data_IF_583545950547
#
_entry.id   IF_583545950547
#
_cell.length_a   1.000
_cell.length_b   1.000
_cell.length_c   1.000
_cell.angle_alpha   90.00
_cell.angle_beta   90.00
_cell.angle_gamma   90.00
#
_symmetry.space_group_name_H-M   'P 1'
#
loop_
_entity.id
_entity.type
_entity.pdbx_description
1 polymer ?
#
# COMPACT_ATOMS: atom_id res chain seq x y z
N UNK A 1 -60.31 11.78 12.46
CA UNK A 1 -59.61 12.90 12.42
C UNK A 1 -58.29 12.78 13.07
N UNK A 2 -57.10 12.89 12.45
CA UNK A 2 -55.33 12.42 13.29
C UNK A 2 -55.02 13.81 12.69
N UNK A 3 -54.82 14.41 13.72
CA UNK A 3 -54.02 15.54 13.27
C UNK A 3 -52.51 15.69 13.05
N UNK A 4 -52.26 15.91 12.10
CA UNK A 4 -50.79 15.59 11.57
C UNK A 4 -50.03 16.73 12.61
N UNK A 5 -49.38 16.31 13.91
CA UNK A 5 -48.25 16.92 13.95
C UNK A 5 -47.19 17.65 13.33
N UNK A 6 -46.69 18.19 12.28
CA UNK A 6 -45.52 18.91 11.90
C UNK A 6 -44.59 18.86 12.73
N UNK A 7 -43.96 18.00 13.46
CA UNK A 7 -42.40 18.93 13.63
C UNK A 7 -41.82 18.90 13.12
N UNK A 8 -41.37 20.53 12.91
CA UNK A 8 -40.18 20.92 12.03
C UNK A 8 -39.28 20.60 13.24
N UNK A 9 -38.30 19.48 12.86
CA UNK A 9 -37.08 19.55 13.66
C UNK A 9 -36.20 20.89 13.03
N UNK A 10 -35.05 21.44 13.96
CA UNK A 10 -34.38 22.26 14.12
C UNK A 10 -33.33 21.38 12.99
N UNK A 11 -33.07 22.25 12.00
CA UNK A 11 -31.79 21.36 11.05
C UNK A 11 -30.79 22.52 11.55
N UNK A 12 -29.68 22.08 12.64
CA UNK A 12 -28.41 22.98 13.19
C UNK A 12 -27.42 22.53 11.53
N UNK A 13 -27.85 23.97 11.01
CA UNK A 13 -26.44 24.50 9.99
C UNK A 13 -25.42 24.27 10.63
N UNK A 14 -24.30 23.39 10.59
CA UNK A 14 -23.01 24.01 10.68
C UNK A 14 -22.17 25.30 9.99
N UNK A 15 -22.90 25.49 8.98
CA UNK A 15 -22.12 26.34 7.98
C UNK A 15 -23.34 26.98 6.90
N UNK A 16 -24.42 28.07 8.18
CA UNK A 16 -25.47 28.30 7.27
C UNK A 16 -25.41 29.21 6.00
N UNK A 17 -24.47 29.76 6.14
CA UNK A 17 -23.98 31.04 5.10
C UNK A 17 -22.79 30.68 4.50
N UNK A 18 -22.31 29.69 4.70
CA UNK A 18 -20.82 29.08 3.65
C UNK A 18 -21.27 28.84 2.28
N UNK A 19 -20.90 29.45 0.99
CA UNK A 19 -21.42 28.60 0.43
C UNK A 19 -20.57 27.03 -0.64
N UNK A 20 -20.76 26.39 -1.50
CA UNK A 20 -20.26 24.92 -1.43
C UNK A 20 -19.05 25.06 -1.55
N UNK A 21 -18.24 25.78 -2.56
CA UNK A 21 -16.91 25.92 -2.46
C UNK A 21 -15.66 26.13 -0.96
N UNK A 22 -16.18 27.22 -0.36
CA UNK A 22 -15.80 27.25 0.70
C UNK A 22 -16.02 26.30 1.95
N UNK A 23 -17.11 25.63 1.77
CA UNK A 23 -17.35 24.03 2.35
C UNK A 23 -15.81 22.95 2.29
N UNK A 24 -15.84 22.90 0.37
CA UNK A 24 -15.14 21.83 0.17
C UNK A 24 -13.77 22.32 0.56
N UNK A 25 -12.83 23.27 0.68
CA UNK A 25 -11.64 24.06 1.09
C UNK A 25 -11.94 23.68 2.42
N UNK A 26 -12.29 23.52 3.55
CA UNK A 26 -12.65 23.06 4.63
C UNK A 26 -12.34 21.75 4.48
N UNK A 27 -13.15 21.12 3.99
CA UNK A 27 -13.37 19.51 4.22
C UNK A 27 -11.86 18.92 3.61
N UNK A 28 -11.45 19.85 2.45
CA UNK A 28 -10.11 19.37 1.63
C UNK A 28 -8.76 19.67 2.84
N UNK A 29 -8.96 21.07 3.56
CA UNK A 29 -7.94 21.48 4.79
C UNK A 29 -8.00 20.27 6.31
N UNK A 30 -9.41 19.50 6.53
CA UNK A 30 -9.41 18.87 7.70
C UNK A 30 -9.25 17.59 6.80
N UNK A 31 -8.73 16.98 6.20
CA UNK A 31 -8.45 15.68 5.15
C UNK A 31 -6.64 15.72 4.62
N UNK A 32 -6.42 16.86 4.68
CA UNK A 32 -4.70 16.67 4.24
C UNK A 32 -3.68 17.40 5.32
N UNK A 33 -4.56 17.33 6.61
CA UNK A 33 -3.64 17.64 7.76
C UNK A 33 -2.98 16.65 8.21
N UNK A 34 -1.44 17.00 8.01
CA UNK A 34 -0.57 15.68 8.48
C UNK A 34 -0.27 14.96 9.65
N UNK A 35 -0.87 15.63 10.52
CA UNK A 35 -1.03 15.40 12.07
C UNK A 35 -2.08 14.81 12.30
N UNK A 36 -3.04 14.51 11.61
CA UNK A 36 -4.22 14.01 11.84
C UNK A 36 -4.09 12.85 11.51
N UNK A 37 -4.30 11.68 12.77
CA UNK A 37 -3.68 10.01 12.34
C UNK A 37 -4.58 9.30 11.29
N UNK A 38 -4.03 8.41 10.91
CA UNK A 38 -5.59 7.58 9.64
C UNK A 38 -6.31 6.97 10.59
N UNK A 39 -7.74 6.64 10.38
CA UNK A 39 -8.81 5.98 10.84
C UNK A 39 -9.87 5.64 9.71
N UNK A 40 -10.77 4.42 9.75
CA UNK A 40 -11.46 3.51 9.21
C UNK A 40 -12.66 4.31 9.35
N UNK A 41 -13.14 5.00 10.33
CA UNK A 41 -14.05 5.56 10.97
C UNK A 41 -15.71 6.47 9.63
N UNK A 42 -16.24 5.93 9.51
CA UNK A 42 -17.30 5.92 8.64
C UNK A 42 -17.38 5.32 7.58
N UNK A 43 -15.95 4.69 6.97
CA UNK A 43 -15.46 4.13 5.40
C UNK A 43 -16.48 2.65 5.85
N UNK A 44 -17.52 2.64 4.65
CA UNK A 44 -18.36 1.23 4.64
C UNK A 44 -17.59 -0.11 3.76
N UNK A 45 -16.40 -0.16 4.81
CA UNK A 45 -15.21 -1.15 4.44
C UNK A 45 -14.62 -1.95 5.19
N UNK A 46 -14.62 -2.45 5.72
CA UNK A 46 -13.80 -3.28 6.74
C UNK A 46 -12.48 -3.86 6.33
N UNK A 47 -11.47 -4.39 7.60
CA UNK A 47 -10.18 -5.29 7.07
C UNK A 47 -10.91 -5.94 6.30
N UNK A 48 -10.47 -6.72 4.81
CA UNK A 48 -10.36 -7.57 3.85
C UNK A 48 -9.29 -8.41 3.48
N UNK A 49 -9.28 -9.91 3.92
CA UNK A 49 -8.16 -10.49 4.09
C UNK A 49 -8.64 -11.79 3.18
N UNK A 50 -7.08 -11.67 1.96
CA UNK A 50 -7.87 -12.97 0.68
C UNK A 50 -6.68 -13.45 1.33
N UNK A 51 -7.07 -14.76 1.00
CA UNK A 51 -5.86 -16.02 1.15
C UNK A 51 -5.99 -16.36 -0.28
N UNK A 52 -4.33 -16.71 -0.77
CA UNK A 52 -4.42 -17.20 -2.14
C UNK A 52 -3.56 -18.23 -1.54
N UNK A 53 -2.57 -19.02 -2.77
CA UNK A 53 -1.53 -20.51 -2.30
C UNK A 53 -0.89 -19.85 -2.20
N UNK A 54 0.01 -18.70 -2.76
CA UNK A 54 1.52 -18.02 -1.77
C UNK A 54 1.40 -16.95 -1.40
N UNK A 55 0.34 -16.31 -1.05
CA UNK A 55 -0.13 -15.14 -0.69
C UNK A 55 -1.31 -14.86 -0.19
N UNK A 56 -1.27 -14.17 1.05
CA UNK A 56 -2.25 -13.47 1.93
C UNK A 56 -1.94 -11.94 1.58
N UNK A 57 -3.47 -11.55 1.17
CA UNK A 57 -3.69 -9.94 0.89
C UNK A 57 -4.66 -9.26 1.80
N UNK A 58 -4.08 -8.18 2.46
CA UNK A 58 -5.07 -7.41 3.26
C UNK A 58 -5.03 -6.43 2.64
N UNK A 59 -6.37 -5.75 2.93
CA UNK A 59 -7.01 -4.46 2.29
C UNK A 59 -7.66 -3.52 3.59
N UNK A 60 -7.13 -2.51 3.59
CA UNK A 60 -7.89 -1.51 4.46
C UNK A 60 -8.19 0.18 3.89
N UNK A 61 -8.95 0.47 3.56
CA UNK A 61 -9.25 1.77 3.41
C UNK A 61 -9.20 2.96 4.78
N UNK A 62 -8.36 4.04 4.77
CA UNK A 62 -8.24 4.85 5.57
C UNK A 62 -8.48 6.14 5.19
N UNK A 63 -8.86 6.89 6.12
CA UNK A 63 -8.67 8.98 5.85
C UNK A 63 -8.03 9.76 7.10
N UNK A 64 -7.57 10.79 6.54
CA UNK A 64 -7.62 11.62 7.52
C UNK A 64 -8.11 12.50 7.54
N UNK A 65 -9.40 12.80 7.56
CA UNK A 65 -10.37 13.38 7.44
C UNK A 65 -10.76 13.45 8.96
N UNK A 66 -11.92 14.53 9.36
CA UNK A 66 -11.94 14.65 10.73
C UNK A 66 -13.42 13.79 10.98
N UNK A 67 -12.82 13.23 12.17
CA UNK A 67 -13.67 12.04 12.83
C UNK A 67 -15.11 12.67 13.30
N UNK A 68 -14.64 13.97 14.14
CA UNK A 68 -16.17 14.56 14.41
C UNK A 68 -17.03 15.09 13.82
N UNK A 69 -16.68 15.93 12.50
CA UNK A 69 -17.43 15.79 11.68
C UNK A 69 -18.38 14.73 11.43
N UNK A 70 -17.45 13.47 11.06
CA UNK A 70 -18.45 12.20 10.71
C UNK A 70 -18.86 11.52 12.08
N UNK A 71 -19.09 12.07 13.27
CA UNK A 71 -19.58 11.70 14.29
C UNK A 71 -21.10 11.81 14.53
N UNK A 72 -21.20 13.32 13.68
CA UNK A 72 -22.48 14.14 13.77
C UNK A 72 -23.68 13.56 13.69
N UNK A 73 -24.63 13.38 14.19
CA UNK A 73 -26.08 12.71 13.14
C UNK A 73 -26.65 13.72 11.98
N UNK A 74 -26.67 12.87 10.85
CA UNK A 74 -26.53 13.23 10.01
C UNK A 74 -27.86 13.46 9.20
N UNK A 75 -28.84 13.16 10.26
CA UNK A 75 -30.36 13.68 9.68
C UNK A 75 -30.62 15.56 10.81
N UNK A 76 -29.35 15.45 11.83
CA UNK A 76 -29.59 16.82 12.54
C UNK A 76 -28.40 17.80 11.57
N UNK A 77 -27.41 17.18 10.82
CA UNK A 77 -26.24 18.13 10.77
C UNK A 77 -25.97 17.67 9.19
N UNK A 78 -26.39 18.41 7.75
CA UNK A 78 -26.67 17.71 6.67
C UNK A 78 -25.01 17.70 6.18
N UNK A 79 -24.29 18.91 6.78
CA UNK A 79 -22.85 19.04 6.06
C UNK A 79 -21.94 17.40 6.80
N UNK A 80 -22.39 16.84 7.88
CA UNK A 80 -21.42 15.44 8.37
C UNK A 80 -21.60 14.24 6.94
N UNK A 81 -23.04 14.39 6.06
CA UNK A 81 -23.38 13.60 5.07
C UNK A 81 -22.76 14.14 3.48
N UNK A 82 -22.96 15.76 3.67
CA UNK A 82 -22.12 15.93 2.57
C UNK A 82 -20.32 15.67 2.50
N UNK A 83 -19.98 16.08 4.55
CA UNK A 83 -18.61 15.68 3.98
C UNK A 83 -18.41 14.10 4.22
N UNK A 84 -19.07 13.32 4.41
CA UNK A 84 -19.08 11.69 4.82
C UNK A 84 -18.78 11.85 2.69
N UNK A 85 -19.69 12.10 2.23
CA UNK A 85 -20.17 11.88 0.53
C UNK A 85 -18.64 12.19 0.03
N UNK A 86 -17.87 13.69 0.36
CA UNK A 86 -17.02 14.23 -0.33
C UNK A 86 -15.55 13.51 0.17
N UNK A 87 -15.42 13.08 1.19
CA UNK A 87 -14.44 12.14 1.99
C UNK A 87 -14.22 10.73 1.06
N UNK A 88 -15.37 9.89 0.81
CA UNK A 88 -15.31 9.28 0.00
C UNK A 88 -14.86 9.15 -1.28
N UNK A 89 -14.93 10.32 -1.84
CA UNK A 89 -14.67 10.56 -3.64
C UNK A 89 -13.31 11.20 -3.07
N UNK A 90 -12.67 11.45 -2.27
CA UNK A 90 -11.54 13.10 -2.44
C UNK A 90 -10.36 11.94 -1.61
N UNK A 91 -10.35 11.72 -0.19
CA UNK A 91 -9.70 11.82 0.67
C UNK A 91 -9.51 10.05 1.09
N UNK A 92 -9.79 9.19 0.89
CA UNK A 92 -9.70 7.90 1.10
C UNK A 92 -8.26 7.54 0.57
N UNK A 93 -7.31 6.73 1.16
CA UNK A 93 -6.40 6.37 1.19
C UNK A 93 -6.74 4.22 1.44
N UNK A 94 -5.88 3.69 0.34
CA UNK A 94 -5.93 2.32 -0.12
C UNK A 94 -4.71 2.09 1.28
N UNK A 95 -4.53 1.33 2.33
CA UNK A 95 -3.40 0.45 2.61
C UNK A 95 -3.40 -0.84 2.47
N UNK A 96 -2.79 -1.46 1.74
CA UNK A 96 -2.43 -2.83 0.95
C UNK A 96 -1.59 -3.25 1.61
N UNK A 97 -1.58 -4.92 2.42
CA UNK A 97 -0.43 -5.47 2.98
C UNK A 97 -0.09 -6.90 2.08
N UNK A 98 0.63 -7.16 1.48
CA UNK A 98 1.13 -8.64 1.07
C UNK A 98 1.99 -9.34 1.83
N UNK A 99 1.27 -10.49 1.79
CA UNK A 99 2.84 -11.77 2.71
C UNK A 99 2.85 -12.70 1.13
N UNK A 100 3.73 -12.40 0.75
CA UNK A 100 4.29 -13.12 0.14
C UNK A 100 5.15 -14.62 0.52
N UNK A 101 4.68 -15.52 0.52
CA UNK A 101 5.52 -17.01 0.90
C UNK A 101 5.80 -17.54 -0.34
N UNK A 102 5.55 -17.22 -1.88
CA UNK A 102 5.56 -18.08 -3.00
C UNK A 102 7.09 -18.38 -3.30
N UNK A 103 6.95 -19.64 -4.02
CA UNK A 103 8.70 -19.81 -4.49
C UNK A 103 8.64 -19.04 -5.76
N UNK A 104 9.48 -18.43 -6.32
CA UNK A 104 9.76 -17.54 -7.56
C UNK A 104 9.90 -18.95 -8.60
N UNK A 105 9.74 -19.91 -8.91
CA UNK A 105 9.80 -20.74 -9.48
C UNK A 105 8.59 -21.33 -9.78
N UNK A 106 8.01 -21.59 -9.07
CA UNK A 106 6.51 -22.28 -9.15
C UNK A 106 5.16 -20.89 -8.97
N UNK A 107 5.66 -19.73 -8.45
CA UNK A 107 4.97 -18.47 -8.81
C UNK A 107 4.11 -18.16 -10.13
N UNK A 108 3.19 -18.50 -10.50
CA UNK A 108 2.68 -18.04 -11.61
C UNK A 108 1.85 -16.33 -11.40
N UNK A 109 2.91 -15.52 -11.60
CA UNK A 109 2.37 -14.06 -11.82
C UNK A 109 0.92 -13.88 -12.34
N UNK A 110 0.49 -14.45 -13.49
CA UNK A 110 -0.52 -14.40 -14.48
C UNK A 110 -1.88 -14.76 -13.57
N UNK A 111 -1.89 -16.09 -12.82
CA UNK A 111 -2.84 -16.21 -12.37
C UNK A 111 -3.04 -16.25 -11.44
N UNK A 112 -2.48 -15.09 -10.51
CA UNK A 112 -2.22 -14.12 -9.17
C UNK A 112 -3.09 -13.25 -10.01
N UNK A 113 -2.78 -12.36 -10.43
CA UNK A 113 -3.08 -11.37 -11.68
C UNK A 113 -4.42 -11.06 -11.50
N UNK A 114 -5.00 -12.34 -12.62
CA UNK A 114 -6.26 -12.79 -12.51
C UNK A 114 -7.33 -12.94 -11.45
N UNK A 115 -6.56 -13.65 -10.18
CA UNK A 115 -7.44 -14.51 -8.96
C UNK A 115 -7.82 -12.58 -8.23
N UNK A 116 -6.51 -11.96 -7.98
CA UNK A 116 -6.67 -10.47 -7.61
C UNK A 116 -7.71 -9.53 -8.36
N UNK A 117 -7.41 -8.94 -9.31
CA UNK A 117 -8.52 -8.44 -10.10
C UNK A 117 -9.60 -8.94 -9.93
N UNK A 118 -9.87 -10.38 -10.08
CA UNK A 118 -11.39 -10.54 -10.00
C UNK A 118 -12.11 -10.15 -8.46
N UNK A 119 -11.38 -10.46 -7.63
CA UNK A 119 -11.37 -9.84 -5.83
C UNK A 119 -11.61 -8.63 -5.93
N UNK A 120 -10.46 -7.61 -6.66
CA UNK A 120 -10.69 -6.27 -6.54
C UNK A 120 -11.83 -5.71 -7.36
N UNK A 121 -12.42 -6.17 -8.57
CA UNK A 121 -13.52 -5.79 -9.23
C UNK A 121 -14.65 -6.13 -8.27
N UNK A 122 -14.65 -7.38 -8.12
CA UNK A 122 -16.03 -7.65 -7.16
C UNK A 122 -16.21 -6.43 -5.72
N UNK A 123 -15.14 -6.11 -5.11
CA UNK A 123 -14.95 -4.87 -4.19
C UNK A 123 -15.51 -3.80 -4.93
N UNK A 124 -15.07 -3.37 -5.90
CA UNK A 124 -15.07 -2.06 -6.35
C UNK A 124 -17.10 -1.96 -6.94
N UNK A 125 -17.54 -3.20 -7.35
CA UNK A 125 -18.80 -3.21 -8.09
C UNK A 125 -19.92 -3.01 -6.42
N UNK A 126 -19.48 -3.38 -5.32
CA UNK A 126 -19.88 -3.22 -3.98
C UNK A 126 -19.73 -1.63 -3.58
N UNK A 127 -18.67 -1.36 -3.74
CA UNK A 127 -18.37 0.24 -2.97
C UNK A 127 -17.49 0.47 -4.44
N UNK A 128 -18.17 1.38 -5.36
CA UNK A 128 -17.88 2.42 -6.22
C UNK A 128 -16.98 3.30 -6.20
N UNK A 129 -16.84 3.57 -4.67
CA UNK A 129 -16.18 4.69 -4.60
C UNK A 129 -14.43 4.64 -4.43
N UNK A 130 -14.32 3.06 -4.47
CA UNK A 130 -12.85 2.55 -4.52
C UNK A 130 -12.45 2.58 -5.98
N UNK A 131 -13.00 3.49 -7.03
CA UNK A 131 -12.22 3.14 -8.03
C UNK A 131 -11.96 4.82 -8.25
N UNK A 132 -11.86 5.89 -7.15
CA UNK A 132 -11.96 7.49 -7.03
C UNK A 132 -10.93 7.85 -5.83
N UNK A 133 -9.82 5.86 -5.46
CA UNK A 133 -8.75 5.96 -4.72
C UNK A 133 -7.70 6.60 -5.59
N UNK A 134 -6.88 7.52 -5.18
CA UNK A 134 -5.98 8.12 -5.94
C UNK A 134 -4.48 7.44 -4.55
N UNK A 135 -4.48 7.47 -3.88
CA UNK A 135 -3.23 6.88 -2.75
C UNK A 135 -3.71 5.50 -2.56
N UNK A 136 -1.81 4.85 -2.65
CA UNK A 136 -2.03 3.53 -1.96
C UNK A 136 -0.64 3.15 -1.24
N UNK A 137 -0.81 2.72 -0.58
CA UNK A 137 0.31 2.31 0.44
C UNK A 137 -0.06 0.80 0.65
N UNK A 138 1.42 0.80 -0.28
CA UNK A 138 1.26 -1.34 -0.83
C UNK A 138 2.85 -1.34 0.01
N UNK A 139 2.56 -2.51 1.30
CA UNK A 139 3.85 -3.31 1.94
C UNK A 139 4.09 -4.58 1.46
N UNK A 140 4.81 -4.96 0.74
CA UNK A 140 4.66 -6.52 0.50
C UNK A 140 6.04 -7.02 1.30
N UNK A 141 5.78 -8.22 2.36
CA UNK A 141 6.48 -8.89 3.16
C UNK A 141 7.10 -9.83 2.25
N UNK A 142 8.46 -10.29 1.91
CA UNK A 142 8.66 -11.12 1.54
C UNK A 142 9.48 -12.31 2.27
N UNK A 143 8.78 -13.35 2.13
CA UNK A 143 9.16 -14.62 3.30
C UNK A 143 9.12 -15.95 2.57
N UNK A 144 9.31 -15.68 1.47
CA UNK A 144 9.70 -17.05 0.27
C UNK A 144 10.43 -18.17 1.06
N UNK A 145 9.59 -19.23 1.51
CA UNK A 145 10.65 -20.25 2.05
C UNK A 145 11.72 -21.36 1.69
N UNK A 146 11.94 -20.82 -0.07
CA UNK A 146 12.88 -21.23 -0.82
C UNK A 146 13.98 -20.13 -1.32
N UNK A 147 15.20 -20.22 -1.22
CA UNK A 147 16.03 -19.52 -1.01
C UNK A 147 16.36 -18.87 -2.91
N UNK A 148 15.93 -19.64 -3.61
CA UNK A 148 16.08 -20.04 -4.96
C UNK A 148 15.87 -18.36 -6.01
N UNK A 149 16.24 -17.90 -6.00
CA UNK A 149 16.34 -15.96 -6.82
C UNK A 149 15.47 -15.93 -8.04
N UNK A 150 15.89 -16.99 -8.99
CA UNK A 150 15.88 -17.20 -10.14
C UNK A 150 15.14 -18.07 -10.67
N UNK A 151 14.51 -17.81 -11.44
CA UNK A 151 13.78 -18.86 -12.46
C UNK A 151 14.70 -20.06 -12.80
N UNK A 152 14.47 -21.24 -13.23
CA UNK A 152 15.18 -22.57 -13.35
C UNK A 152 16.04 -21.80 -14.85
N UNK A 153 15.70 -21.44 -15.77
CA UNK A 153 16.77 -20.73 -16.71
C UNK A 153 16.90 -19.21 -16.91
N UNK A 154 16.91 -18.22 -15.52
CA UNK A 154 17.06 -17.12 -15.87
C UNK A 154 16.08 -16.22 -16.13
N UNK A 155 14.78 -16.31 -16.69
CA UNK A 155 14.18 -15.77 -17.34
C UNK A 155 13.09 -15.02 -16.64
N UNK A 156 12.96 -15.45 -15.36
CA UNK A 156 12.33 -14.12 -14.02
C UNK A 156 13.58 -14.31 -13.04
N UNK A 157 13.34 -12.59 -12.41
CA UNK A 157 13.88 -12.05 -11.56
C UNK A 157 12.99 -11.93 -10.20
N UNK A 158 13.61 -12.13 -9.20
CA UNK A 158 12.38 -12.06 -7.79
C UNK A 158 12.07 -10.48 -7.84
N UNK A 159 12.76 -9.20 -8.14
CA UNK A 159 12.76 -8.31 -7.87
C UNK A 159 11.27 -7.71 -8.98
N UNK A 160 10.65 -8.40 -9.99
CA UNK A 160 9.91 -7.84 -10.82
C UNK A 160 8.16 -8.30 -10.27
N UNK A 161 8.35 -9.04 -9.60
CA UNK A 161 7.14 -9.60 -8.49
C UNK A 161 6.31 -8.64 -7.49
N UNK A 162 7.34 -7.72 -6.88
CA UNK A 162 6.74 -6.88 -6.36
C UNK A 162 5.76 -5.63 -7.19
N UNK A 163 6.63 -5.31 -8.36
CA UNK A 163 6.35 -4.51 -9.21
C UNK A 163 4.62 -4.84 -9.80
N UNK A 164 4.73 -6.01 -10.30
CA UNK A 164 3.65 -6.57 -10.83
C UNK A 164 2.54 -6.42 -9.99
N UNK A 165 2.98 -6.95 -8.66
CA UNK A 165 1.79 -7.37 -8.02
C UNK A 165 1.02 -5.68 -7.57
N UNK A 166 1.39 -4.71 -7.46
CA UNK A 166 1.23 -3.28 -7.47
C UNK A 166 0.39 -3.07 -8.64
N UNK A 167 0.83 -3.51 -9.91
CA UNK A 167 -0.04 -3.07 -10.50
C UNK A 167 -1.46 -3.55 -10.67
N UNK A 168 -1.71 -5.39 -10.10
CA UNK A 168 -2.95 -6.31 -10.25
C UNK A 168 -3.71 -5.19 -8.85
N UNK A 169 -3.24 -4.75 -8.02
CA UNK A 169 -3.54 -3.86 -6.55
C UNK A 169 -4.48 -2.86 -7.20
N UNK A 170 -4.09 -2.01 -8.20
CA UNK A 170 -3.89 -0.41 -8.31
C UNK A 170 -4.66 -0.26 -10.07
N UNK A 171 -4.86 -2.11 -10.47
CA UNK A 171 -6.00 -1.73 -11.36
C UNK A 171 -7.19 -0.94 -11.99
N UNK A 172 -7.92 -1.20 -10.81
CA UNK A 172 -9.35 -0.52 -10.76
C UNK A 172 -9.64 0.83 -10.75
N UNK A 173 -8.25 1.59 -10.16
CA UNK A 173 -8.33 3.15 -10.29
C UNK A 173 -8.19 3.84 -11.16
N UNK A 174 -9.40 4.59 -11.71
CA UNK A 174 -9.60 5.52 -12.74
C UNK A 174 -8.23 6.11 -13.53
N UNK A 175 -8.41 5.88 -14.44
CA UNK A 175 -6.96 6.93 -15.18
C UNK A 175 -6.56 8.35 -15.02
N UNK A 176 -7.95 9.05 -15.20
CA UNK A 176 -8.14 10.56 -14.65
C UNK A 176 -7.80 10.76 -13.38
N UNK A 177 -7.94 9.78 -12.17
CA UNK A 177 -7.83 9.85 -10.98
C UNK A 177 -6.17 9.64 -10.44
N UNK A 178 -5.47 8.65 -11.80
CA UNK A 178 -3.72 8.27 -11.67
C UNK A 178 -3.13 9.58 -11.63
N UNK A 179 -3.64 10.21 -13.55
CA UNK A 179 -2.46 11.40 -13.95
C UNK A 179 -2.96 12.72 -13.14
N UNK A 180 -4.05 12.91 -12.80
CA UNK A 180 -4.55 13.90 -11.65
C UNK A 180 -4.00 14.19 -10.09
N UNK A 181 -3.78 13.34 -9.24
CA UNK A 181 -3.52 13.15 -8.04
C UNK A 181 -3.27 12.09 -7.53
N UNK A 182 -2.86 10.80 -8.03
CA UNK A 182 -2.54 9.33 -8.26
C UNK A 182 -1.19 9.12 -7.74
N UNK A 183 -0.79 8.76 -6.06
CA UNK A 183 0.43 8.68 -5.61
C UNK A 183 -0.09 7.05 -4.89
N UNK A 184 1.40 6.31 -5.58
CA UNK A 184 1.52 4.52 -5.29
C UNK A 184 2.49 4.97 -4.27
N UNK A 185 2.44 4.43 -3.25
CA UNK A 185 3.83 3.58 -2.40
C UNK A 185 4.20 2.14 -1.88
N UNK A 186 5.21 1.35 -2.73
CA UNK A 186 5.21 0.23 -2.89
C UNK A 186 6.61 -0.17 -2.08
N UNK A 187 6.55 -0.40 -0.57
CA UNK A 187 7.74 -0.86 0.12
C UNK A 187 7.66 -2.19 0.05
N UNK A 188 8.89 -3.61 -0.08
CA UNK A 188 9.16 -3.92 -0.42
C UNK A 188 9.67 -4.46 0.89
N UNK A 189 9.37 -5.32 1.93
CA UNK A 189 10.24 -5.37 3.40
C UNK A 189 10.33 -7.14 3.06
N UNK A 190 11.91 -7.10 3.76
CA UNK A 190 12.91 -8.28 3.48
C UNK A 190 13.12 -8.62 4.49
N UNK A 191 13.33 -10.20 4.86
CA UNK A 191 13.98 -10.41 5.93
C UNK A 191 15.54 -10.43 6.14
N UNK A 192 16.11 -10.03 7.53
CA UNK A 192 17.59 -9.91 7.47
C UNK A 192 18.14 -11.39 7.34
N UNK A 193 17.65 -12.60 7.63
CA UNK A 193 18.15 -14.03 7.16
C UNK A 193 18.29 -14.05 6.06
N UNK A 194 17.14 -13.21 4.91
CA UNK A 194 16.95 -13.46 3.18
C UNK A 194 18.38 -12.78 2.72
N UNK A 195 18.73 -11.40 3.21
CA UNK A 195 19.88 -10.53 2.97
C UNK A 195 20.92 -11.73 3.16
N UNK A 196 21.35 -12.54 4.03
CA UNK A 196 21.75 -13.24 4.18
C UNK A 196 22.55 -14.64 3.01
N UNK A 197 21.63 -15.24 3.37
CA UNK A 197 21.60 -16.21 2.48
C UNK A 197 21.91 -15.82 0.96
N UNK A 198 21.46 -14.89 0.71
CA UNK A 198 21.24 -14.21 -0.97
C UNK A 198 22.94 -13.63 -0.98
N UNK A 199 23.66 -13.28 -0.23
CA UNK A 199 24.91 -12.84 -0.33
C UNK A 199 25.89 -14.42 -0.54
N UNK A 200 25.66 -15.47 -0.04
CA UNK A 200 26.06 -17.17 0.17
C UNK A 200 25.81 -17.29 -0.92
N UNK A 201 24.68 -17.12 -1.63
CA UNK A 201 24.31 -17.76 -2.77
C UNK A 201 24.65 -17.27 -3.89
N UNK A 202 25.47 -16.14 -4.26
CA UNK A 202 25.92 -15.12 -5.01
C UNK A 202 24.31 -14.99 -6.45
N UNK A 203 23.23 -15.28 -6.24
CA UNK A 203 22.23 -15.04 -7.01
C UNK A 203 21.71 -13.26 -6.07
N UNK A 204 21.11 -12.69 -7.48
CA UNK A 204 20.86 -11.56 -6.86
C UNK A 204 19.21 -11.38 -7.26
N UNK A 205 18.24 -10.92 -6.07
CA UNK A 205 17.19 -10.95 -5.75
C UNK A 205 16.39 -10.31 -7.34
N UNK A 206 17.28 -8.92 -7.59
CA UNK A 206 16.73 -8.17 -8.76
C UNK A 206 16.55 -6.46 -8.26
N UNK A 207 17.02 -6.61 -7.18
CA UNK A 207 16.60 -5.24 -6.88
C UNK A 207 16.49 -4.04 -7.08
N UNK A 208 17.48 -4.11 -8.43
CA UNK A 208 17.80 -3.21 -9.30
C UNK A 208 16.33 -3.46 -10.47
N UNK A 209 15.73 -4.76 -10.51
CA UNK A 209 14.79 -4.63 -11.18
C UNK A 209 13.45 -3.91 -11.04
N UNK A 210 13.59 -4.00 -9.62
CA UNK A 210 12.36 -3.84 -8.74
C UNK A 210 12.74 -2.44 -8.73
N UNK A 211 13.85 -1.38 -8.14
CA UNK A 211 14.04 -0.05 -8.62
C UNK A 211 13.58 0.39 -9.75
N UNK A 212 14.28 -0.11 -10.56
CA UNK A 212 14.10 0.47 -11.74
C UNK A 212 12.75 0.78 -12.40
N UNK A 213 12.13 1.88 -13.07
CA UNK A 213 10.23 1.79 -14.30
C UNK A 213 11.35 0.89 -15.38
N UNK A 214 10.54 0.47 -16.08
CA UNK A 214 10.77 -0.11 -16.78
C UNK A 214 10.70 0.78 -17.96
N UNK A 215 11.38 0.82 -19.05
CA UNK A 215 11.59 1.98 -19.84
C UNK A 215 11.00 1.78 -21.10
N UNK A 216 10.05 2.98 -21.31
CA UNK A 216 9.24 2.76 -22.49
C UNK A 216 9.38 2.11 -23.81
N UNK A 217 10.59 1.66 -23.83
CA UNK A 217 11.21 0.77 -25.67
C UNK A 217 11.13 -0.57 -25.44
N UNK A 218 10.79 -1.19 -23.99
CA UNK A 218 10.58 -2.84 -23.94
C UNK A 218 9.05 -3.31 -24.96
N UNK A 219 8.80 -3.38 -25.22
CA UNK A 219 7.53 -3.73 -26.40
C UNK A 219 6.76 -4.79 -25.78
N UNK A 220 7.36 -5.19 -24.24
CA UNK A 220 6.77 -6.29 -23.77
C UNK A 220 5.82 -6.31 -22.62
N UNK A 221 6.30 -5.47 -21.68
CA UNK A 221 5.50 -5.32 -20.43
C UNK A 221 5.63 -3.61 -19.92
N UNK A 222 4.25 -3.16 -20.01
CA UNK A 222 3.86 -2.10 -19.44
C UNK A 222 2.93 -2.71 -18.16
N UNK A 223 2.32 -2.58 -16.88
CA UNK A 223 3.14 -1.40 -16.22
C UNK A 223 3.81 -1.95 -14.41
N UNK A 224 4.46 -0.45 -14.47
CA UNK A 224 4.68 -0.48 -12.86
C UNK A 224 4.04 0.67 -12.20
N UNK A 225 2.84 0.61 -12.49
CA UNK A 225 2.24 1.72 -11.82
C UNK A 225 1.88 3.03 -12.70
N UNK A 226 2.37 2.82 -14.52
CA UNK A 226 1.65 3.56 -15.04
C UNK A 226 0.73 4.61 -15.26
N UNK A 227 0.65 5.88 -15.35
CA UNK A 227 -0.23 7.01 -14.98
C UNK A 227 -0.47 7.50 -13.77
N UNK A 228 0.43 7.21 -12.98
CA UNK A 228 0.43 7.77 -11.62
C UNK A 228 1.34 8.65 -11.35
N UNK A 229 0.97 9.88 -10.65
CA UNK A 229 1.81 11.00 -10.77
C UNK A 229 2.48 11.06 -10.05
N UNK A 230 2.92 10.15 -9.50
CA UNK A 230 3.80 9.97 -7.84
C UNK A 230 4.15 8.66 -7.79
N UNK A 231 5.11 7.72 -7.74
CA UNK A 231 5.35 6.64 -7.58
C UNK A 231 6.63 6.23 -6.75
N UNK A 232 6.94 6.08 -5.60
CA UNK A 232 7.75 6.16 -4.32
C UNK A 232 8.00 4.17 -4.08
N UNK A 233 9.14 3.68 -4.30
CA UNK A 233 9.45 2.62 -4.03
C UNK A 233 10.51 2.41 -3.22
N UNK A 234 10.29 1.69 -1.61
CA UNK A 234 10.98 1.35 -0.63
C UNK A 234 11.29 0.16 -0.84
N UNK A 235 12.85 -0.27 0.09
CA UNK A 235 12.97 -1.79 0.25
C UNK A 235 13.49 -1.30 1.68
N UNK A 236 12.79 -2.05 2.90
CA UNK A 236 13.22 -1.80 3.99
C UNK A 236 13.37 -3.69 4.41
N UNK A 237 14.54 -3.59 5.56
CA UNK A 237 14.35 -4.68 6.42
C UNK A 237 13.52 -4.93 7.40
N UNK A 238 13.14 -6.34 7.54
CA UNK A 238 12.02 -6.69 8.68
C UNK A 238 13.20 -6.07 10.28
N UNK A 239 12.55 -5.96 11.07
CA UNK A 239 12.91 -5.66 12.01
C UNK A 239 13.31 -7.67 12.54
N UNK A 240 14.73 -7.67 13.52
CA UNK A 240 15.33 -9.19 13.41
C UNK A 240 14.26 -9.55 14.89
N UNK A 241 12.99 -8.93 15.70
CA UNK A 241 12.73 -9.43 16.62
C UNK A 241 11.16 -10.55 15.72
N UNK A 242 10.72 -10.40 14.74
CA UNK A 242 9.90 -11.19 14.16
C UNK A 242 10.86 -12.70 13.63
N UNK A 243 11.98 -12.75 13.55
CA UNK A 243 12.62 -13.78 13.03
C UNK A 243 12.70 -14.89 13.84
N UNK A 244 12.30 -15.00 15.41
CA UNK A 244 12.60 -15.88 16.42
C UNK A 244 11.20 -17.10 15.91
N UNK A 245 10.68 -16.55 15.09
CA UNK A 245 9.57 -18.14 14.43
C UNK A 245 10.30 -18.73 13.52
N UNK A 246 10.75 -18.28 12.48
CA UNK A 246 11.20 -18.81 11.62
C UNK A 246 12.71 -19.54 12.06
N UNK A 247 13.38 -19.29 12.76
CA UNK A 247 14.65 -19.48 13.36
C UNK A 247 13.58 -20.94 14.31
N UNK A 248 12.91 -21.22 15.04
CA UNK A 248 11.89 -22.13 15.61
C UNK A 248 11.57 -23.10 15.14
N UNK A 249 10.97 -22.96 13.43
CA UNK A 249 10.34 -23.99 12.87
C UNK A 249 11.48 -24.38 12.15
N UNK A 250 13.19 -23.79 11.96
CA UNK A 250 14.03 -24.42 11.25
C UNK A 250 14.69 -25.43 12.79
N UNK A 251 14.51 -24.71 13.78
CA UNK A 251 14.92 -25.55 15.11
C UNK A 251 13.51 -26.88 15.42
N UNK A 252 12.77 -27.34 14.34
CA UNK A 252 11.90 -28.04 14.46
C UNK A 252 10.75 -28.34 15.73
N UNK A 253 10.55 -26.68 16.39
CA UNK A 253 10.10 -27.13 17.22
C UNK A 253 8.15 -26.58 16.72
N UNK A 254 7.63 -27.51 16.91
CA UNK A 254 6.05 -27.45 16.39
C UNK A 254 5.26 -26.54 17.68
N UNK A 255 5.92 -25.41 18.03
CA UNK A 255 4.60 -24.45 18.86
C UNK A 255 3.60 -24.10 17.86
N UNK A 256 2.80 -24.54 18.30
CA UNK A 256 1.36 -23.71 17.37
C UNK A 256 1.10 -22.27 16.78
N UNK A 257 1.57 -22.17 15.78
CA UNK A 257 1.53 -21.06 14.88
C UNK A 257 0.54 -20.25 15.58
N UNK A 258 0.19 -19.03 16.13
CA UNK A 258 -0.58 -18.62 16.19
C UNK A 258 -0.52 -17.77 15.41
N UNK A 259 -2.22 -17.42 13.98
CA UNK A 259 -2.25 -16.83 13.39
C UNK A 259 -1.56 -15.71 13.25
N UNK A 260 -0.30 -15.56 12.40
CA UNK A 260 0.25 -14.15 11.42
C UNK A 260 -1.04 -13.34 10.68
N UNK A 261 -2.21 -13.99 10.66
CA UNK A 261 -3.34 -13.23 9.92
C UNK A 261 -3.71 -11.91 10.02
N UNK A 262 -2.66 -10.85 10.47
CA UNK A 262 -3.00 -9.41 10.77
C UNK A 262 -0.99 -9.19 11.34
N UNK A 263 -0.73 -9.41 9.69
CA UNK A 263 0.63 -8.78 9.83
C UNK A 263 0.74 -7.33 9.40
N UNK A 264 -0.15 -6.61 8.94
CA UNK A 264 -0.28 -5.42 7.98
C UNK A 264 -0.82 -3.87 8.57
N UNK A 265 -2.09 -3.97 8.16
CA UNK A 265 -2.70 -2.46 9.22
C UNK A 265 -3.58 -3.30 10.64
N UNK A 266 -2.97 -2.44 11.70
CA UNK A 266 -3.89 -2.96 12.80
C UNK A 266 -4.88 -1.99 12.89
N UNK A 267 -5.94 -2.12 13.37
CA UNK A 267 -6.82 -0.87 13.82
C UNK A 267 -6.77 -1.16 15.62
N UNK A 268 -6.05 0.15 16.35
CA UNK A 268 -6.58 0.04 17.47
C UNK A 268 -7.30 1.11 18.01
N UNK A 269 -8.09 1.28 18.71
CA UNK A 269 -8.98 2.38 18.99
C UNK A 269 -9.31 3.27 18.03
N UNK A 270 -9.60 2.69 16.88
CA UNK A 270 -9.93 3.45 15.23
C UNK A 270 -8.93 4.14 14.78
N UNK A 271 -7.50 3.85 15.46
CA UNK A 271 -6.27 4.62 14.92
C UNK A 271 -5.99 3.37 14.19
N UNK A 272 -5.34 3.47 12.60
CA UNK A 272 -4.72 2.02 11.86
C UNK A 272 -3.28 2.71 11.78
N UNK A 273 -2.69 1.48 12.38
CA UNK A 273 -0.92 1.99 12.01
C UNK A 273 -0.74 0.51 11.04
N UNK A 274 0.41 0.75 10.39
CA UNK A 274 1.02 -0.30 10.31
C UNK A 274 1.38 -1.16 11.37
N UNK A 275 1.73 -2.73 11.75
CA UNK A 275 2.28 -3.00 12.84
C UNK A 275 4.41 -2.78 12.73
N UNK A 276 4.24 -1.94 13.27
CA UNK A 276 5.89 -1.06 13.75
C UNK A 276 6.86 -2.92 13.34
N UNK A 277 6.20 -3.03 14.76
CA UNK A 277 7.66 -4.09 14.75
C UNK A 277 7.47 -5.24 13.34
N UNK A 278 6.86 -5.35 12.43
CA UNK A 278 7.52 -5.77 11.20
C UNK A 278 8.52 -4.74 10.20
N UNK A 279 8.51 -3.41 10.01
CA UNK A 279 8.79 -2.72 9.69
C UNK A 279 10.47 -2.49 10.39
N UNK A 280 11.35 -2.81 10.04
CA UNK A 280 12.59 -2.61 10.50
C UNK A 280 13.21 -1.12 9.69
N UNK A 281 14.60 -1.08 9.34
CA UNK A 281 15.45 -0.07 8.61
C UNK A 281 14.66 0.26 7.11
N UNK A 282 14.46 1.20 7.12
CA UNK A 282 14.66 1.80 5.60
C UNK A 282 16.00 1.61 4.84
N UNK A 283 16.23 0.96 3.97
CA UNK A 283 17.69 0.98 2.96
C UNK A 283 17.74 1.84 2.45
N UNK A 284 16.10 2.01 1.31
CA UNK A 284 15.94 2.69 -0.04
C UNK A 284 15.29 3.05 -0.30
N UNK A 285 15.34 4.06 -0.88
CA UNK A 285 14.12 4.83 -1.42
C UNK A 285 14.05 5.44 -2.45
N UNK A 286 13.55 5.30 -3.72
CA UNK A 286 13.21 6.29 -4.75
C UNK A 286 12.24 6.63 -5.33
N UNK A 287 12.01 7.68 -5.51
CA UNK A 287 11.08 8.64 -5.97
C UNK A 287 10.38 9.11 -7.23
N UNK A 288 9.66 9.10 -8.04
CA UNK A 288 9.55 9.17 -9.11
C UNK A 288 8.08 10.19 -9.49
N UNK A 289 8.38 11.11 -9.56
CA UNK A 289 7.09 12.04 -10.00
C UNK A 289 7.17 11.88 -11.95
N UNK A 290 6.04 11.77 -12.03
CA UNK A 290 5.30 12.29 -13.42
C UNK A 290 5.62 13.61 -13.61
N UNK A 291 6.19 14.00 -15.09
CA UNK A 291 6.50 15.10 -15.44
C UNK A 291 5.18 15.82 -16.12
N UNK A 292 4.71 16.69 -15.91
CA UNK A 292 3.24 17.86 -16.27
C UNK A 292 3.76 18.41 -17.86
N UNK A 293 4.07 17.43 -18.68
CA UNK A 293 4.32 17.47 -20.03
C UNK A 293 5.23 18.71 -20.34
N UNK A 294 5.84 19.35 -19.39
CA UNK A 294 6.64 20.70 -19.63
C UNK A 294 8.37 20.08 -20.12
N UNK A 295 8.61 18.92 -20.32
CA UNK A 295 9.53 18.41 -21.69
C UNK A 295 10.82 18.86 -20.47
N UNK A 296 10.61 18.18 -19.32
CA UNK A 296 12.37 18.31 -18.56
C UNK A 296 12.57 16.87 -18.50
N UNK A 297 13.63 16.15 -18.31
CA UNK A 297 14.11 15.39 -18.07
C UNK A 297 13.96 14.83 -16.18
N UNK A 298 13.24 14.03 -16.06
CA UNK A 298 12.46 14.07 -14.72
C UNK A 298 14.19 12.74 -13.85
N UNK A 299 14.70 13.69 -12.97
CA UNK A 299 15.78 12.65 -12.34
C UNK A 299 14.93 12.33 -11.04
N UNK A 300 15.18 10.65 -11.06
CA UNK A 300 15.20 10.53 -9.96
C UNK A 300 15.80 10.63 -8.95
N UNK A 301 15.14 10.86 -7.64
CA UNK A 301 15.79 11.32 -6.33
C UNK A 301 15.60 9.85 -5.71
N UNK A 302 17.01 9.19 -5.33
CA UNK A 302 17.56 7.97 -4.83
C UNK A 302 17.96 8.37 -3.33
N UNK A 303 17.25 8.00 -2.27
CA UNK A 303 17.49 8.07 -0.62
C UNK A 303 18.06 6.99 -0.37
N UNK A 304 19.28 6.55 0.58
CA UNK A 304 19.75 5.82 1.05
C UNK A 304 19.89 5.82 2.72
N UNK A 305 19.53 5.02 3.04
CA UNK A 305 19.14 4.92 4.87
C UNK A 305 20.50 4.35 5.50
N UNK A 306 21.27 5.42 6.08
CA UNK A 306 22.20 5.03 6.70
C UNK A 306 21.93 4.74 8.06
N UNK A 307 21.71 3.63 8.51
CA UNK A 307 21.99 3.34 10.12
C UNK A 307 23.48 2.49 10.33
N UNK A 308 23.70 3.36 11.41
CA UNK A 308 24.87 3.29 12.06
C UNK A 308 25.43 1.91 12.69
N UNK A 309 24.37 1.34 13.17
CA UNK A 309 24.46 0.03 14.57
C UNK A 309 24.72 -1.13 13.27
N UNK A 310 23.69 -1.19 12.28
CA UNK A 310 23.78 -2.75 11.31
C UNK A 310 24.44 -2.77 10.27
N UNK A 311 26.03 -1.91 10.00
CA UNK A 311 26.44 -2.01 8.70
C UNK A 311 26.73 -3.29 7.87
N UNK A 312 27.05 -4.42 8.30
CA UNK A 312 27.07 -5.61 7.52
C UNK A 312 25.87 -5.75 7.17
N UNK A 313 24.85 -6.20 7.63
CA UNK A 313 23.68 -6.73 6.78
C UNK A 313 23.33 -5.68 5.69
N UNK A 314 23.31 -4.05 5.90
CA UNK A 314 23.29 -3.03 5.12
C UNK A 314 24.16 -3.06 4.32
N UNK A 315 25.63 -3.46 4.11
CA UNK A 315 26.31 -3.26 3.23
C UNK A 315 25.79 -4.45 1.90
N UNK A 316 25.60 -5.56 2.78
CA UNK A 316 24.91 -7.10 2.07
C UNK A 316 24.22 -6.48 0.85
N UNK A 317 22.94 -5.97 1.79
CA UNK A 317 21.67 -5.10 0.23
C UNK A 317 22.21 -4.08 -0.66
N UNK A 318 23.55 -2.80 0.17
CA UNK A 318 23.73 -2.70 -0.78
C UNK A 318 24.68 -2.80 -1.79
N UNK A 319 25.45 -3.86 -1.60
CA UNK A 319 26.37 -4.52 -2.71
C UNK A 319 25.38 -4.86 -4.12
N UNK A 320 23.91 -5.44 -3.68
CA UNK A 320 22.87 -5.95 -4.39
C UNK A 320 22.70 -4.59 -5.20
N UNK A 321 22.39 -3.32 -4.61
CA UNK A 321 21.96 -2.53 -4.97
C UNK A 321 22.92 -1.17 -5.81
N UNK A 322 24.36 -1.87 -5.75
CA UNK A 322 25.61 -0.37 -5.97
C UNK A 322 26.53 -1.06 -7.12
N UNK A 323 25.63 -2.54 -8.08
CA UNK A 323 26.85 -2.56 -9.15
C UNK A 323 26.20 -1.39 -10.35
N UNK A 324 26.00 -0.46 -9.98
CA UNK A 324 24.98 0.88 -10.37
C UNK A 324 25.52 2.16 -11.08
N UNK A 325 27.21 1.92 -10.59
CA UNK A 325 27.73 3.26 -11.05
C UNK A 325 28.91 2.28 -12.36
#
# INVERSE_FOLDING_TARGET
MTEATMISQPTHLLFPNLPPELRQEIYTHLSNDPSTPACTTSIPLALKTFHCKHTTLQLLPIHHGSAGLLSLPPNIFPEAAEYHHWLLSNAVSLRIGVHFRGRVNTFVQADWDKKVAAHINKLAKRHPWLRKVSNYDIKILWSAEDTALKSKNGKRVAGSIPSAMADSLTCITDERVKQRKGEVKISLILSPWFAMVNSFQGERFGLDVFLHEHQEGSSSSRATTAGFKTLVKEVWIASAMDYRSDLIDMMGSSATMEDFSSFLPREKERVVGWLEETIGQLVMRKTVVAEEASGSETTPVITVGIDKDDQLLFGLYLRECWAWN
#
